data_IF_858110485729
#
_entry.id   IF_858110485729
#
_cell.length_a   1.000
_cell.length_b   1.000
_cell.length_c   1.000
_cell.angle_alpha   90.00
_cell.angle_beta   90.00
_cell.angle_gamma   90.00
#
_symmetry.space_group_name_H-M   'P 1'
#
loop_
_entity.id
_entity.type
_entity.pdbx_description
1 polymer ?
#
# COMPACT_ATOMS: atom_id res chain seq x y z
N UNK A 1 -3.62 -7.41 -0.11
CA UNK A 1 -4.48 -6.11 -0.35
C UNK A 1 -5.80 -5.68 -0.54
N UNK A 2 -6.69 -6.83 -0.72
CA UNK A 2 -7.76 -7.10 -1.31
C UNK A 2 -8.69 -6.65 0.26
N UNK A 3 -8.56 -7.15 1.02
CA UNK A 3 -8.88 -7.14 2.46
C UNK A 3 -8.67 -5.99 2.99
N UNK A 4 -8.74 -4.80 2.20
CA UNK A 4 -8.44 -3.87 2.89
C UNK A 4 -8.45 -2.42 2.20
N UNK A 5 -8.85 -2.64 0.53
CA UNK A 5 -9.01 -1.72 -0.38
C UNK A 5 -10.58 -1.85 -0.82
N UNK A 6 -11.23 -1.26 -1.77
CA UNK A 6 -12.28 -1.72 -2.60
C UNK A 6 -12.03 -1.55 -3.83
N UNK A 7 -11.90 -1.93 -4.94
CA UNK A 7 -11.19 -1.62 -6.11
C UNK A 7 -12.63 -2.30 -7.08
N UNK A 8 -13.56 -2.18 -6.25
CA UNK A 8 -15.03 -2.75 -6.96
C UNK A 8 -15.66 -1.41 -8.50
N UNK A 9 -15.84 -0.36 -7.51
CA UNK A 9 -15.69 0.71 -8.57
C UNK A 9 -14.73 0.93 -9.80
N UNK A 10 -13.77 -0.11 -10.09
CA UNK A 10 -12.72 0.27 -10.96
C UNK A 10 -13.30 -0.28 -12.22
N UNK A 11 -12.79 0.40 -13.24
CA UNK A 11 -12.53 0.13 -14.76
C UNK A 11 -11.64 -0.64 -14.97
N UNK A 12 -11.87 -1.79 -15.77
CA UNK A 12 -10.86 -2.66 -16.43
C UNK A 12 -9.49 -1.62 -17.57
N UNK A 13 -10.02 -0.12 -17.66
CA UNK A 13 -8.83 0.46 -17.88
C UNK A 13 -8.26 1.16 -16.83
N UNK A 14 -9.15 1.13 -15.69
CA UNK A 14 -8.42 2.14 -14.47
C UNK A 14 -7.59 0.88 -13.80
N UNK A 15 -7.64 -0.78 -13.52
CA UNK A 15 -6.82 -1.28 -13.39
C UNK A 15 -6.21 -1.85 -13.97
N UNK A 16 -6.28 -1.88 -15.31
CA UNK A 16 -4.91 -2.02 -16.60
C UNK A 16 -3.67 -0.74 -16.15
N UNK A 17 -3.85 0.10 -16.05
CA UNK A 17 -2.85 1.30 -15.63
C UNK A 17 -2.38 1.73 -14.17
N UNK A 18 -3.37 0.72 -13.28
CA UNK A 18 -2.67 0.39 -12.10
C UNK A 18 -1.58 -0.62 -12.00
N UNK A 19 -1.79 -1.57 -12.80
CA UNK A 19 -1.46 -3.02 -12.93
C UNK A 19 0.04 -2.66 -13.68
N UNK A 20 -0.31 -1.83 -14.96
CA UNK A 20 0.78 -1.53 -15.44
C UNK A 20 2.12 -0.86 -14.83
N UNK A 21 1.90 -0.39 -13.72
CA UNK A 21 2.89 0.30 -12.95
C UNK A 21 3.24 -0.58 -11.54
N UNK A 22 2.54 -1.87 -10.99
CA UNK A 22 3.00 -2.66 -10.29
C UNK A 22 3.53 -3.97 -10.81
N UNK A 23 4.28 -4.53 -9.96
CA UNK A 23 5.03 -4.48 -8.99
C UNK A 23 6.03 -3.25 -8.87
N UNK A 24 6.35 -1.98 -8.14
CA UNK A 24 6.96 -0.73 -8.65
C UNK A 24 6.79 0.20 -7.71
N UNK A 25 7.61 1.43 -7.85
CA UNK A 25 7.54 2.42 -6.44
C UNK A 25 6.32 3.41 -6.52
N UNK A 26 5.47 3.15 -7.25
CA UNK A 26 4.19 3.95 -7.41
C UNK A 26 2.93 3.62 -6.30
N UNK A 27 2.50 4.23 -5.17
CA UNK A 27 1.42 4.27 -4.37
C UNK A 27 0.53 4.70 -4.72
N UNK A 28 -0.87 4.33 -4.73
CA UNK A 28 -2.20 4.57 -5.22
C UNK A 28 -3.20 4.44 -3.95
N UNK A 29 -4.09 5.16 -4.05
CA UNK A 29 -4.78 5.53 -3.23
C UNK A 29 -5.91 4.89 -3.96
N UNK A 30 -6.94 4.09 -2.56
CA UNK A 30 -8.14 3.44 -3.00
C UNK A 30 -9.12 3.70 -2.12
N UNK A 31 -10.71 3.54 -2.08
CA UNK A 31 -11.53 3.97 -1.77
C UNK A 31 -11.45 2.91 -0.44
N UNK A 32 -11.79 2.73 0.75
CA UNK A 32 -10.97 1.56 1.80
C UNK A 32 -12.55 1.14 2.11
N UNK A 33 -12.96 -0.14 2.67
CA UNK A 33 -14.59 -0.42 3.42
C UNK A 33 -14.17 -0.25 4.20
N UNK A 34 -15.49 -0.17 5.09
CA UNK A 34 -15.78 0.42 6.17
C UNK A 34 -15.37 -0.50 7.73
N UNK A 35 -15.02 -1.87 6.73
CA UNK A 35 -14.62 -2.59 8.16
C UNK A 35 -12.56 -2.90 8.01
N UNK A 36 -12.19 -2.06 7.37
CA UNK A 36 -10.76 -1.22 7.16
C UNK A 36 -10.76 -0.29 8.55
N UNK A 37 -9.87 -0.67 9.39
CA UNK A 37 -9.22 -0.16 10.97
C UNK A 37 -9.23 1.57 10.56
N UNK A 38 -9.98 1.99 11.42
CA UNK A 38 -9.62 3.62 11.21
C UNK A 38 -8.23 4.19 11.43
N UNK A 39 -7.22 3.31 12.02
CA UNK A 39 -6.06 3.81 12.85
C UNK A 39 -5.02 3.05 11.35
N UNK A 40 -5.51 2.47 10.15
CA UNK A 40 -5.05 2.67 8.91
C UNK A 40 -5.31 3.67 7.86
N UNK A 41 -6.49 4.03 7.79
CA UNK A 41 -7.08 5.10 7.12
C UNK A 41 -7.35 6.58 8.02
N UNK A 42 -6.94 7.08 8.87
CA UNK A 42 -6.90 7.77 9.53
C UNK A 42 -8.69 8.67 9.75
N UNK A 43 -8.57 10.10 9.49
CA UNK A 43 -9.50 10.85 9.00
C UNK A 43 -10.14 10.50 7.90
N UNK A 44 -9.93 9.58 7.04
CA UNK A 44 -10.03 9.15 5.30
C UNK A 44 -11.03 7.71 5.12
N UNK A 45 -11.56 8.06 3.95
CA UNK A 45 -12.19 6.97 3.96
C UNK A 45 -11.86 5.96 2.56
N UNK A 46 -10.07 6.23 2.39
CA UNK A 46 -9.14 6.29 1.74
C UNK A 46 -7.69 5.27 2.62
N UNK A 47 -7.35 4.38 1.60
CA UNK A 47 -6.33 3.54 1.89
C UNK A 47 -5.41 3.63 1.07
N UNK A 48 -3.81 4.62 1.27
CA UNK A 48 -2.65 4.36 0.09
C UNK A 48 -1.95 3.05 0.35
N UNK A 49 -1.72 2.70 -0.82
CA UNK A 49 -1.11 0.81 -0.90
C UNK A 49 -0.47 0.98 -2.17
N UNK A 50 1.08 0.12 -2.11
CA UNK A 50 1.57 0.04 -2.92
C UNK A 50 1.86 -1.62 -2.86
N UNK A 51 2.18 -2.20 -4.13
CA UNK A 51 2.69 -3.13 -4.50
C UNK A 51 4.62 -2.76 -5.05
N UNK A 52 5.28 -3.30 -4.06
CA UNK A 52 6.97 -3.19 -4.46
C UNK A 52 7.39 -3.99 -5.33
N UNK A 53 8.32 -3.86 -5.77
CA UNK A 53 9.15 -4.78 -6.86
C UNK A 53 10.34 -5.04 -5.70
N UNK A 54 10.25 -4.71 -4.65
CA UNK A 54 12.01 -4.89 -3.40
C UNK A 54 12.06 -6.20 -3.39
N UNK A 55 12.79 -7.13 -3.40
CA UNK A 55 12.83 -8.74 -3.44
C UNK A 55 13.12 -8.77 -1.92
N UNK A 56 13.58 -8.30 -1.08
CA UNK A 56 13.56 -8.48 0.63
C UNK A 56 12.05 -8.60 1.01
N UNK A 57 11.39 -7.65 0.55
CA UNK A 57 10.38 -6.82 0.98
C UNK A 57 9.10 -7.93 0.76
N UNK A 58 9.21 -8.30 -0.49
CA UNK A 58 8.22 -9.07 -1.24
C UNK A 58 8.32 -10.42 -0.21
N UNK A 59 9.55 -10.93 -0.22
CA UNK A 59 10.06 -12.24 0.73
C UNK A 59 9.64 -11.77 2.11
N UNK A 60 9.40 -11.01 2.98
CA UNK A 60 9.19 -10.58 3.83
C UNK A 60 7.53 -10.60 4.29
N UNK A 61 6.91 -10.14 3.18
CA UNK A 61 5.68 -10.04 2.99
C UNK A 61 4.51 -11.70 2.40
N UNK A 62 5.65 -12.07 1.77
CA UNK A 62 5.12 -13.30 1.75
C UNK A 62 5.11 -14.83 3.27
N UNK A 63 6.92 -14.58 3.19
CA UNK A 63 7.02 -15.29 4.93
C UNK A 63 5.45 -14.72 5.99
N UNK A 64 5.51 -13.70 6.41
CA UNK A 64 4.77 -13.04 7.01
C UNK A 64 2.79 -13.39 6.64
N UNK A 65 2.41 -13.19 5.53
CA UNK A 65 1.41 -13.89 5.03
C UNK A 65 0.20 -12.06 4.68
N UNK A 66 0.78 -11.48 4.86
CA UNK A 66 0.01 -10.07 4.91
C UNK A 66 0.95 -9.05 4.64
N UNK A 67 0.17 -7.87 4.05
CA UNK A 67 1.05 -6.85 4.12
C UNK A 67 1.43 -5.74 5.31
N UNK A 68 2.30 -5.16 5.66
CA UNK A 68 2.54 -4.28 6.12
C UNK A 68 2.76 -2.76 6.35
N UNK A 69 2.17 -2.41 7.58
CA UNK A 69 2.47 -0.49 6.92
C UNK A 69 3.63 -0.23 7.28
N UNK A 70 4.34 0.77 6.01
CA UNK A 70 5.37 1.42 5.82
C UNK A 70 5.61 2.54 5.83
N UNK A 71 6.94 2.96 6.49
CA UNK A 71 7.30 4.74 6.62
C UNK A 71 8.33 5.02 6.54
N UNK A 72 9.01 5.94 6.00
CA UNK A 72 10.43 6.07 6.11
C UNK A 72 11.36 5.77 8.00
N UNK A 73 12.60 5.25 7.49
CA UNK A 73 13.06 4.96 9.03
C UNK A 73 13.83 6.33 9.28
N UNK A 74 13.10 7.26 9.88
CA UNK A 74 13.50 8.34 10.61
C UNK A 74 12.50 8.70 11.57
N UNK A 75 13.41 9.14 12.63
CA UNK A 75 12.32 10.17 13.50
C UNK A 75 12.37 11.57 13.26
N UNK A 76 11.02 12.03 13.83
CA UNK A 76 10.49 13.37 13.38
C UNK A 76 12.10 14.85 13.64
N UNK A 77 11.78 15.14 12.28
CA UNK A 77 12.91 16.31 11.86
C UNK A 77 14.24 15.68 11.48
N UNK A 78 14.38 14.11 11.64
CA UNK A 78 15.87 13.43 11.46
C UNK A 78 16.03 13.20 9.93
N UNK A 79 17.21 13.07 9.24
CA UNK A 79 17.13 12.51 8.05
C UNK A 79 17.08 10.96 8.46
N UNK A 80 16.73 10.16 6.94
CA UNK A 80 16.49 9.03 7.01
C UNK A 80 17.43 8.08 6.83
N UNK A 81 17.85 7.05 7.68
CA UNK A 81 18.64 6.16 7.89
C UNK A 81 19.17 5.64 6.28
N UNK A 82 20.46 5.59 5.73
CA UNK A 82 20.67 5.01 4.95
C UNK A 82 22.03 3.81 4.79
N UNK A 83 21.62 2.89 4.14
CA UNK A 83 22.93 1.58 4.26
C UNK A 83 24.01 2.55 3.15
#
# INVERSE_FOLDING_TARGET
>A
LKPYIDDTMLTDAQRETIFSRWPGPVTFVFPAPATTPRWLTGRFDSLAVRVTDHPLVVALCQAYGKPLVSTSANLSGLPPCRT
#
